data_IF_028643465314
#
_entry.id   IF_028643465314
#
_cell.length_a   1.000
_cell.length_b   1.000
_cell.length_c   1.000
_cell.angle_alpha   90.00
_cell.angle_beta   90.00
_cell.angle_gamma   90.00
#
_symmetry.space_group_name_H-M   'P 1'
#
loop_
_entity.id
_entity.type
_entity.pdbx_description
1 polymer ?
#
# COMPACT_ATOMS: atom_id res chain seq x y z
N UNK A 1 32.89 32.88 24.96
CA UNK A 1 32.39 33.34 23.95
C UNK A 1 31.04 33.98 24.32
N UNK A 2 30.09 35.04 23.89
CA UNK A 2 29.23 35.86 24.11
C UNK A 2 28.10 35.01 23.35
N UNK A 3 26.43 34.73 23.84
CA UNK A 3 25.74 34.13 23.67
C UNK A 3 25.21 34.71 21.95
N UNK A 4 24.39 34.38 21.15
CA UNK A 4 23.87 35.12 20.31
C UNK A 4 22.76 35.38 20.77
N UNK A 5 22.33 36.40 20.05
CA UNK A 5 21.30 37.59 20.16
C UNK A 5 19.88 37.13 20.83
N UNK A 6 19.69 36.18 20.31
CA UNK A 6 18.41 34.95 20.57
C UNK A 6 18.73 33.73 21.27
N UNK A 7 19.69 33.64 22.18
CA UNK A 7 20.53 32.71 23.00
C UNK A 7 20.98 31.46 21.93
N UNK A 8 20.77 30.56 22.53
CA UNK A 8 21.59 29.07 21.59
C UNK A 8 20.26 28.09 21.62
N UNK A 9 18.87 28.39 22.20
CA UNK A 9 17.39 27.46 21.57
C UNK A 9 16.82 28.06 20.74
N UNK A 10 17.18 29.16 19.87
CA UNK A 10 16.59 30.03 18.52
C UNK A 10 17.37 29.91 17.19
N UNK A 11 16.61 29.75 16.44
CA UNK A 11 17.26 30.05 15.08
C UNK A 11 18.09 31.47 14.55
N UNK A 12 19.17 31.54 15.15
CA UNK A 12 19.78 33.68 14.89
C UNK A 12 19.41 33.60 13.37
N UNK A 13 19.27 35.01 13.43
CA UNK A 13 18.95 35.75 12.46
C UNK A 13 20.33 35.32 10.77
N UNK A 14 19.98 35.50 9.82
CA UNK A 14 20.86 34.96 8.86
C UNK A 14 22.12 35.69 8.62
N UNK A 15 21.72 37.13 9.12
CA UNK A 15 23.05 38.18 8.99
C UNK A 15 24.14 38.01 10.46
N UNK A 16 23.65 37.23 11.42
CA UNK A 16 24.66 37.10 12.33
C UNK A 16 25.25 35.81 12.15
N UNK A 17 25.98 36.20 12.08
CA UNK A 17 27.52 34.90 11.43
C UNK A 17 28.83 35.04 12.23
N UNK A 18 28.24 35.38 13.86
CA UNK A 18 29.21 35.25 14.74
C UNK A 18 29.16 33.32 15.13
N UNK A 19 30.53 33.09 15.71
CA UNK A 19 30.55 31.75 16.09
C UNK A 19 29.76 30.74 16.82
N UNK A 20 29.17 31.99 17.68
CA UNK A 20 28.18 31.63 18.84
C UNK A 20 27.03 31.48 18.10
N UNK A 21 26.68 32.59 17.11
CA UNK A 21 25.34 32.59 16.42
C UNK A 21 25.19 30.94 14.87
N UNK A 22 26.85 30.40 14.79
CA UNK A 22 26.73 29.78 13.97
C UNK A 22 26.86 28.27 14.72
N UNK A 23 26.76 28.31 15.87
CA UNK A 23 26.89 26.82 16.44
C UNK A 23 25.13 26.32 16.72
N UNK A 24 24.69 27.90 17.74
CA UNK A 24 23.08 27.49 17.86
C UNK A 24 22.17 27.34 16.55
N UNK A 25 22.59 27.90 15.19
CA UNK A 25 22.05 27.57 14.13
C UNK A 25 22.60 26.28 13.25
N UNK A 26 23.42 25.34 13.66
CA UNK A 26 23.32 24.24 13.55
C UNK A 26 22.96 22.80 14.84
N UNK A 27 22.75 23.54 16.34
CA UNK A 27 22.17 22.97 17.10
C UNK A 27 20.68 23.35 16.59
N UNK A 28 20.44 24.35 16.09
CA UNK A 28 18.52 24.25 15.24
C UNK A 28 17.90 23.48 14.66
N UNK A 29 19.15 23.12 13.91
CA UNK A 29 18.43 22.42 12.67
C UNK A 29 18.71 20.96 12.97
N UNK A 30 19.75 21.00 13.88
CA UNK A 30 19.63 19.23 14.09
C UNK A 30 18.31 18.70 15.41
N UNK A 31 18.02 19.85 15.86
CA UNK A 31 17.23 19.12 16.89
C UNK A 31 15.97 18.74 16.11
N UNK A 32 15.47 20.11 15.14
CA UNK A 32 14.61 20.38 14.11
C UNK A 32 14.08 18.94 13.61
N UNK A 33 15.38 18.48 13.13
CA UNK A 33 15.16 17.24 12.15
C UNK A 33 15.32 15.83 12.74
N UNK A 34 16.06 16.15 13.95
CA UNK A 34 15.64 14.82 15.04
C UNK A 34 14.09 14.49 15.21
N UNK A 35 13.22 15.66 15.13
CA UNK A 35 11.99 15.09 16.31
C UNK A 35 11.09 16.09 15.19
N UNK A 36 11.09 15.32 13.80
CA UNK A 36 10.60 15.55 12.66
C UNK A 36 9.22 14.31 12.44
N UNK A 37 8.16 14.39 13.28
CA UNK A 37 7.04 13.55 13.20
C UNK A 37 7.05 12.45 11.95
N UNK A 38 7.15 12.79 10.80
CA UNK A 38 6.93 11.80 9.47
C UNK A 38 7.99 11.57 8.85
N UNK A 39 9.35 12.27 9.75
CA UNK A 39 10.94 12.41 8.36
C UNK A 39 10.36 12.79 7.37
N UNK A 40 9.67 12.93 6.56
CA UNK A 40 9.35 14.50 5.47
C UNK A 40 9.67 15.66 5.41
N UNK A 41 11.13 15.97 4.52
CA UNK A 41 11.05 17.46 4.45
C UNK A 41 10.78 17.65 2.92
N UNK A 42 10.28 19.00 2.45
CA UNK A 42 10.71 19.35 0.98
C UNK A 42 12.24 19.96 0.46
N UNK A 43 12.13 19.69 -0.65
CA UNK A 43 13.08 20.03 -1.49
C UNK A 43 13.57 21.42 -1.03
N UNK A 44 13.09 22.57 -0.91
CA UNK A 44 12.84 23.60 -0.81
C UNK A 44 13.60 24.04 0.72
N UNK A 45 12.67 23.39 2.09
CA UNK A 45 13.60 23.68 3.34
C UNK A 45 14.98 22.55 2.94
N UNK A 46 15.03 21.68 2.75
CA UNK A 46 16.18 20.80 2.90
C UNK A 46 17.64 21.81 1.90
N UNK A 47 17.15 22.48 0.37
CA UNK A 47 18.01 23.30 0.31
C UNK A 47 18.16 24.19 1.22
N UNK A 48 17.90 25.48 1.45
CA UNK A 48 17.33 26.03 2.81
C UNK A 48 18.83 26.05 3.97
N UNK A 49 18.15 25.14 4.58
CA UNK A 49 18.84 24.63 5.75
C UNK A 49 20.23 24.09 5.64
N UNK A 50 20.20 23.13 4.05
CA UNK A 50 21.60 22.58 3.81
C UNK A 50 22.44 23.80 3.37
N UNK A 51 22.35 24.96 2.84
CA UNK A 51 23.17 26.27 2.51
C UNK A 51 23.51 26.86 3.57
N UNK A 52 22.37 27.37 4.86
CA UNK A 52 22.84 27.59 6.10
C UNK A 52 23.53 26.99 6.85
N UNK A 53 23.75 25.69 7.32
CA UNK A 53 24.43 24.47 7.59
C UNK A 53 25.71 24.91 7.17
N UNK A 54 26.04 24.27 5.64
CA UNK A 54 27.03 24.79 5.15
C UNK A 54 27.91 25.74 5.36
N UNK A 55 27.03 26.91 5.21
CA UNK A 55 27.63 28.28 5.33
C UNK A 55 28.19 28.48 7.13
N UNK A 56 27.68 27.88 8.04
CA UNK A 56 27.95 27.82 9.25
C UNK A 56 29.18 27.10 9.94
N UNK A 57 29.13 25.65 9.30
CA UNK A 57 30.26 24.74 8.91
C UNK A 57 31.40 25.18 8.66
N UNK A 58 31.22 26.43 7.25
CA UNK A 58 32.43 26.75 6.73
C UNK A 58 33.06 28.12 7.54
N UNK A 59 32.57 28.62 8.16
CA UNK A 59 32.87 29.92 8.99
C UNK A 59 33.36 29.46 10.20
N UNK A 60 33.09 27.87 10.81
CA UNK A 60 33.84 27.56 11.96
C UNK A 60 35.01 26.70 11.77
N UNK A 61 34.79 26.03 10.85
CA UNK A 61 35.75 24.67 10.31
C UNK A 61 36.85 25.23 8.74
N UNK A 62 36.67 26.64 8.61
CA UNK A 62 37.01 26.74 7.16
C UNK A 62 36.50 26.02 6.04
N UNK A 63 37.30 26.73 4.69
CA UNK A 63 36.73 26.45 3.21
C UNK A 63 37.20 24.64 3.32
N UNK A 64 37.52 24.22 3.45
CA UNK A 64 38.15 22.73 3.80
C UNK A 64 36.73 21.58 4.19
N UNK A 65 36.52 22.34 5.35
CA UNK A 65 34.60 21.71 5.95
C UNK A 65 33.56 22.18 4.87
N UNK A 66 33.96 23.27 4.31
CA UNK A 66 32.63 23.67 3.37
C UNK A 66 32.59 22.58 2.13
N UNK A 67 34.18 22.57 1.54
CA UNK A 67 34.39 21.81 0.18
C UNK A 67 33.87 20.38 0.72
N UNK A 68 33.77 19.94 2.10
CA UNK A 68 33.10 18.14 2.55
C UNK A 68 32.20 18.22 2.70
N UNK A 69 31.33 19.58 3.06
CA UNK A 69 30.13 19.54 2.71
C UNK A 69 29.48 19.54 1.23
N UNK A 70 30.05 20.22 0.89
CA UNK A 70 29.73 20.39 -1.17
C UNK A 70 30.08 18.82 -1.58
N UNK A 71 30.82 18.85 -1.15
CA UNK A 71 31.14 16.78 -1.47
C UNK A 71 30.31 16.19 -1.20
N UNK A 72 29.71 15.88 0.11
CA UNK A 72 28.83 15.06 0.77
C UNK A 72 26.98 15.45 0.18
N UNK A 73 26.78 16.74 -0.20
CA UNK A 73 25.66 16.94 -0.94
C UNK A 73 25.32 16.50 -3.00
N UNK A 74 26.77 16.26 -3.29
CA UNK A 74 26.81 15.69 -4.39
C UNK A 74 27.27 14.52 -4.79
N UNK A 75 27.90 13.59 -3.51
CA UNK A 75 28.62 12.46 -3.56
C UNK A 75 27.65 11.52 -3.77
N UNK A 76 28.23 10.31 -5.10
CA UNK A 76 26.93 9.20 -4.66
C UNK A 76 26.99 8.45 -4.10
N UNK A 77 25.54 8.50 -4.01
CA UNK A 77 25.14 7.21 -2.87
C UNK A 77 26.10 6.09 -3.05
N UNK A 78 27.28 5.68 -2.18
CA UNK A 78 27.61 4.14 -2.17
C UNK A 78 26.92 2.96 -2.70
N UNK A 79 27.69 1.61 -3.20
CA UNK A 79 27.42 0.94 -3.84
C UNK A 79 26.25 0.23 -3.16
N UNK A 80 26.30 0.66 -1.90
CA UNK A 80 25.35 -0.43 -1.04
C UNK A 80 24.19 0.70 -1.06
N UNK A 81 24.18 1.51 -1.92
CA UNK A 81 23.33 2.46 -1.77
C UNK A 81 22.09 2.63 -2.58
N UNK A 82 22.77 1.97 -4.44
CA UNK A 82 22.33 1.76 -5.36
C UNK A 82 21.64 0.35 -5.31
N UNK A 83 22.23 -0.32 -4.65
CA UNK A 83 21.33 -1.62 -4.79
C UNK A 83 19.81 -1.46 -3.61
N UNK A 84 20.49 -0.82 -2.58
CA UNK A 84 19.14 -0.25 -2.32
C UNK A 84 17.86 0.89 -3.21
N UNK A 85 18.71 1.52 -3.84
CA UNK A 85 17.66 2.20 -4.74
C UNK A 85 16.74 0.78 -5.77
N UNK A 86 17.89 0.02 -6.13
CA UNK A 86 17.20 -1.28 -7.48
C UNK A 86 16.41 -2.02 -6.76
N UNK A 87 16.60 -2.26 -5.32
CA UNK A 87 15.40 -3.24 -4.60
C UNK A 87 13.73 -2.18 -4.44
N UNK A 88 14.21 -1.11 -4.07
CA UNK A 88 13.43 -0.20 -4.16
C UNK A 88 12.58 -0.30 -5.26
N UNK A 89 13.26 0.05 -6.77
CA UNK A 89 12.77 -0.15 -8.21
C UNK A 89 11.70 -1.48 -8.15
N UNK A 90 12.35 -2.50 -8.13
CA UNK A 90 12.00 -3.93 -8.08
C UNK A 90 10.84 -3.80 -7.43
N UNK A 91 10.62 -3.69 -6.27
CA UNK A 91 9.56 -3.84 -5.06
C UNK A 91 8.62 -3.26 -5.83
N UNK A 92 8.55 -1.79 -6.17
CA UNK A 92 7.84 -1.02 -6.64
C UNK A 92 6.94 -1.37 -8.27
N UNK A 93 8.24 -2.18 -8.83
CA UNK A 93 7.32 -2.71 -10.05
C UNK A 93 6.24 -4.36 -10.06
N UNK A 94 6.94 -4.96 -8.88
CA UNK A 94 5.82 -6.03 -8.13
C UNK A 94 4.72 -5.73 -7.64
N UNK A 95 4.61 -4.40 -7.05
CA UNK A 95 3.37 -4.03 -6.40
C UNK A 95 2.58 -3.33 -7.82
N UNK A 96 3.48 -3.00 -8.15
CA UNK A 96 1.91 -2.67 -10.07
C UNK A 96 2.09 -3.89 -10.18
N UNK A 97 2.38 -5.14 -10.65
CA UNK A 97 2.09 -5.78 -11.11
C UNK A 97 0.93 -6.75 -10.19
N UNK A 98 0.96 -6.67 -8.69
CA UNK A 98 0.02 -7.51 -7.53
C UNK A 98 -1.48 -6.16 -8.31
N UNK A 99 -0.80 -4.54 -8.40
CA UNK A 99 -2.27 -3.97 -8.13
C UNK A 99 -3.35 -4.63 -9.40
N UNK A 100 -2.45 -4.54 -10.68
CA UNK A 100 -3.23 -4.80 -11.82
C UNK A 100 -3.77 -6.46 -12.12
N UNK A 101 -3.20 -7.09 -11.42
CA UNK A 101 -3.51 -8.31 -11.23
C UNK A 101 -4.82 -8.57 -10.42
N UNK A 102 -5.05 -7.78 -9.32
CA UNK A 102 -5.89 -7.29 -8.56
C UNK A 102 -7.08 -6.86 -8.84
N UNK A 103 -6.77 -5.68 -9.75
CA UNK A 103 -8.03 -4.90 -10.35
C UNK A 103 -8.60 -6.27 -11.78
N UNK A 104 -7.64 -6.71 -12.44
CA UNK A 104 -8.31 -7.92 -13.08
C UNK A 104 -9.39 -8.96 -12.54
N UNK A 105 -8.89 -9.62 -11.06
CA UNK A 105 -9.48 -10.26 -10.39
C UNK A 105 -10.92 -9.87 -10.41
N UNK A 106 -10.87 -8.63 -9.62
CA UNK A 106 -12.49 -7.46 -8.75
C UNK A 106 -13.05 -7.64 -9.96
N UNK A 107 -12.71 -7.17 -11.79
CA UNK A 107 -13.89 -7.36 -12.64
C UNK A 107 -14.36 -8.87 -12.69
N UNK A 108 -13.57 -10.10 -12.82
CA UNK A 108 -13.69 -11.33 -12.89
C UNK A 108 -14.81 -11.98 -11.68
N UNK A 109 -14.75 -11.07 -10.50
CA UNK A 109 -15.81 -11.44 -9.40
C UNK A 109 -17.19 -10.55 -9.43
N UNK A 110 -16.90 -9.38 -10.20
CA UNK A 110 -18.16 -8.84 -10.47
C UNK A 110 -19.14 -9.72 -11.74
N UNK A 111 -18.11 -9.98 -12.73
CA UNK A 111 -18.87 -11.18 -13.90
C UNK A 111 -19.47 -12.32 -12.70
N UNK A 112 -18.82 -12.65 -11.92
CA UNK A 112 -19.28 -14.44 -11.33
C UNK A 112 -20.67 -13.67 -10.50
N UNK A 113 -20.73 -12.30 -9.96
CA UNK A 113 -21.62 -12.03 -9.06
C UNK A 113 -22.97 -12.17 -10.23
N UNK A 114 -22.75 -11.56 -11.09
CA UNK A 114 -23.95 -10.95 -11.97
C UNK A 114 -24.32 -13.04 -12.57
N UNK A 115 -23.55 -13.43 -13.26
CA UNK A 115 -23.80 -15.05 -13.57
C UNK A 115 -24.48 -15.97 -11.96
N UNK A 116 -24.30 -15.24 -11.00
CA UNK A 116 -24.58 -16.29 -9.94
C UNK A 116 -26.25 -15.80 -9.81
N UNK A 117 -26.30 -14.27 -9.67
CA UNK A 117 -27.53 -13.51 -9.31
C UNK A 117 -28.54 -14.41 -11.00
N UNK A 118 -27.94 -14.38 -12.05
CA UNK A 118 -28.91 -15.25 -13.15
C UNK A 118 -29.55 -16.73 -12.73
N UNK A 119 -28.44 -17.43 -12.09
CA UNK A 119 -28.83 -19.14 -11.62
C UNK A 119 -29.34 -19.03 -10.79
N UNK A 120 -29.37 -18.16 -9.48
CA UNK A 120 -30.41 -17.96 -8.59
C UNK A 120 -31.86 -17.98 -9.12
N UNK A 121 -31.83 -16.53 -10.15
CA UNK A 121 -33.64 -16.30 -10.56
C UNK A 121 -33.69 -17.29 -11.61
N UNK A 122 -32.90 -18.22 -12.09
CA UNK A 122 -33.51 -19.31 -12.94
C UNK A 122 -34.03 -20.74 -12.15
N UNK A 123 -32.76 -21.05 -10.53
CA UNK A 123 -33.25 -21.72 -9.94
C UNK A 123 -34.61 -21.26 -9.20
N UNK A 124 -35.05 -20.25 -8.65
CA UNK A 124 -36.28 -19.52 -8.21
C UNK A 124 -37.41 -20.03 -9.23
N UNK A 125 -37.56 -19.39 -10.40
CA UNK A 125 -38.52 -20.57 -11.56
C UNK A 125 -38.45 -21.88 -11.59
N UNK A 126 -37.83 -22.24 -11.55
CA UNK A 126 -37.56 -24.01 -11.67
C UNK A 126 -38.00 -24.37 -10.38
N UNK A 127 -37.86 -23.51 -9.27
CA UNK A 127 -38.75 -24.50 -7.48
C UNK A 127 -40.07 -24.25 -7.89
N UNK A 128 -40.51 -22.77 -8.32
CA UNK A 128 -41.98 -22.60 -8.90
C UNK A 128 -42.53 -23.63 -9.50
N UNK A 129 -42.00 -23.66 -10.89
CA UNK A 129 -42.91 -24.67 -11.51
C UNK A 129 -43.12 -26.20 -11.12
N UNK A 130 -42.22 -26.71 -10.26
CA UNK A 130 -42.04 -27.75 -9.63
C UNK A 130 -43.07 -28.00 -8.67
N UNK A 131 -43.30 -26.88 -8.00
CA UNK A 131 -44.34 -26.71 -7.04
C UNK A 131 -45.46 -26.78 -7.47
N UNK A 132 -45.77 -26.06 -8.93
CA UNK A 132 -47.03 -26.16 -9.68
C UNK A 132 -47.49 -27.72 -9.92
N UNK A 133 -46.38 -27.86 -10.64
CA UNK A 133 -46.63 -29.79 -11.35
C UNK A 133 -46.67 -30.50 -9.96
N UNK A 134 -46.24 -30.11 -8.84
CA UNK A 134 -46.68 -31.22 -7.44
C UNK A 134 -47.98 -30.83 -7.50
N UNK A 135 -48.55 -30.12 -7.53
CA UNK A 135 -50.01 -29.24 -6.96
C UNK A 135 -50.95 -30.27 -8.23
N UNK A 136 -50.51 -30.18 -9.41
CA UNK A 136 -51.58 -30.37 -10.71
C UNK A 136 -51.23 -31.76 -10.38
N UNK A 137 -50.75 -33.00 -9.69
CA UNK A 137 -50.24 -34.22 -9.81
C UNK A 137 -50.78 -34.60 -8.72
N UNK A 138 -51.46 -33.77 -7.41
CA UNK A 138 -51.96 -33.75 -6.24
C UNK A 138 -53.62 -33.35 -6.59
N UNK A 139 -53.99 -33.26 -7.76
CA UNK A 139 -55.46 -32.76 -8.08
C UNK A 139 -56.04 -33.96 -8.72
N UNK A 140 -55.03 -34.69 -9.78
CA UNK A 140 -55.16 -35.31 -10.98
C UNK A 140 -55.56 -37.13 -10.71
N UNK A 141 -54.39 -36.98 -9.96
CA UNK A 141 -54.12 -38.60 -9.72
C UNK A 141 -55.33 -39.08 -8.41
N UNK A 142 -55.69 -40.65 -8.92
CA UNK A 142 -56.27 -40.71 -7.33
C UNK A 142 -55.91 -41.28 -6.14
N UNK A 143 -56.09 -41.30 -4.89
CA UNK A 143 -55.61 -41.27 -3.75
C UNK A 143 -54.70 -42.35 -3.69
N UNK A 144 -55.20 -43.76 -4.12
CA UNK A 144 -55.15 -45.12 -4.05
C UNK A 144 -53.44 -45.40 -4.51
N UNK A 145 -53.16 -44.31 -5.92
CA UNK A 145 -51.74 -44.40 -6.76
C UNK A 145 -50.84 -43.51 -6.13
N UNK A 146 -51.46 -42.29 -5.42
CA UNK A 146 -50.17 -41.25 -4.84
C UNK A 146 -49.02 -41.41 -4.57
N UNK A 147 -49.16 -42.17 -2.94
CA UNK A 147 -48.29 -43.35 -2.11
C UNK A 147 -46.99 -43.69 -2.79
N UNK A 148 -46.98 -44.31 -4.10
CA UNK A 148 -46.13 -45.07 -5.42
C UNK A 148 -44.94 -44.13 -5.68
N UNK A 149 -46.13 -42.26 -6.23
CA UNK A 149 -45.00 -41.84 -7.27
C UNK A 149 -43.88 -40.50 -6.85
N UNK A 150 -44.20 -40.25 -5.59
CA UNK A 150 -42.68 -39.68 -4.36
C UNK A 150 -41.58 -39.96 -3.77
N UNK A 151 -41.88 -41.87 -3.64
CA UNK A 151 -41.20 -42.78 -2.86
C UNK A 151 -40.40 -43.11 -4.40
N UNK A 152 -39.29 -42.48 -5.02
CA UNK A 152 -38.63 -42.67 -6.15
C UNK A 152 -37.13 -43.83 -5.17
N UNK A 153 -37.88 -45.39 -5.19
CA UNK A 153 -36.56 -46.12 -5.00
C UNK A 153 -35.52 -45.83 -6.00
N UNK A 154 -34.48 -45.13 -5.66
CA UNK A 154 -33.53 -45.03 -6.39
C UNK A 154 -32.55 -46.53 -6.43
N UNK A 155 -32.75 -47.04 -7.57
CA UNK A 155 -31.55 -47.97 -8.31
C UNK A 155 -30.23 -47.60 -8.33
N UNK A 156 -29.25 -48.04 -6.98
CA UNK A 156 -28.03 -47.18 -6.80
C UNK A 156 -27.35 -48.36 -7.74
N UNK A 157 -27.03 -47.86 -8.86
CA UNK A 157 -26.37 -48.46 -10.33
C UNK A 157 -24.72 -48.80 -9.68
N UNK A 158 -24.43 -49.72 -9.14
CA UNK A 158 -22.61 -49.55 -8.80
C UNK A 158 -21.75 -48.94 -9.75
N UNK A 159 -20.19 -48.04 -9.44
CA UNK A 159 -19.71 -48.05 -10.44
C UNK A 159 -18.42 -49.19 -10.61
N UNK A 160 -18.85 -49.54 -11.66
CA UNK A 160 -17.91 -50.69 -11.99
C UNK A 160 -16.38 -49.84 -11.90
N UNK A 161 -15.06 -50.20 -11.71
CA UNK A 161 -13.93 -50.38 -11.08
C UNK A 161 -13.34 -50.43 -12.63
N UNK A 162 -12.98 -49.25 -13.02
CA UNK A 162 -11.59 -49.29 -14.17
C UNK A 162 -10.61 -49.15 -13.52
N UNK A 163 -9.97 -50.46 -12.88
CA UNK A 163 -8.38 -50.64 -13.20
C UNK A 163 -7.61 -50.01 -13.82
N UNK A 164 -6.83 -48.98 -13.33
CA UNK A 164 -5.26 -48.99 -14.36
C UNK A 164 -4.27 -49.19 -13.79
#
# INVERSE_FOLDING_TARGET
>A
MSAPSCGFDQLPAAMETTPAADLARIKHYRNNLAHLDNGKIDIAFFNTAWNDLTGAIGRLGGLQMRQECDHMKTKPLDQNNEEIILDIKHSRKEVQVLKDSLESLKLSHTEMIKSHESLQENHAVVTKEIEEIKIYQMDTVPWNIRGKLFKGTWVTSTPSTLTF
#
